data_IF_106906721018
#
_entry.id   IF_106906721018
#
_cell.length_a   1.000
_cell.length_b   1.000
_cell.length_c   1.000
_cell.angle_alpha   90.00
_cell.angle_beta   90.00
_cell.angle_gamma   90.00
#
_symmetry.space_group_name_H-M   'P 1'
#
loop_
_entity.id
_entity.type
_entity.pdbx_description
1 polymer ?
#
# COMPACT_ATOMS: atom_id res chain seq x y z
N UNK A 1 13.51 -14.80 -14.57
CA UNK A 1 13.01 -13.90 -13.39
C UNK A 1 12.29 -15.10 -12.59
N UNK A 2 12.07 -14.57 -11.20
CA UNK A 2 11.59 -15.48 -10.17
C UNK A 2 10.14 -15.46 -10.51
N UNK A 3 8.86 -16.68 -9.78
CA UNK A 3 8.01 -16.42 -10.45
C UNK A 3 7.42 -15.55 -9.08
N UNK A 4 7.68 -15.16 -7.98
CA UNK A 4 7.56 -14.18 -7.28
C UNK A 4 7.38 -12.71 -8.04
N UNK A 5 8.71 -12.53 -8.63
CA UNK A 5 9.21 -10.94 -9.01
C UNK A 5 8.39 -10.50 -10.65
N UNK A 6 7.58 -11.76 -11.11
CA UNK A 6 6.93 -11.43 -12.01
C UNK A 6 4.84 -11.29 -11.83
N UNK A 7 4.55 -12.11 -10.94
CA UNK A 7 3.24 -12.33 -10.38
C UNK A 7 3.40 -10.83 -9.38
N UNK A 8 4.51 -10.65 -8.91
CA UNK A 8 4.45 -9.13 -8.04
C UNK A 8 4.41 -7.86 -8.48
N UNK A 9 5.12 -7.69 -10.07
CA UNK A 9 4.38 -6.76 -11.30
C UNK A 9 3.60 -6.56 -11.58
N UNK A 10 3.02 -7.84 -12.23
CA UNK A 10 1.36 -7.45 -12.45
C UNK A 10 0.98 -7.40 -11.42
N UNK A 11 0.88 -7.35 -10.48
CA UNK A 11 -0.11 -6.65 -9.10
C UNK A 11 0.34 -5.66 -8.77
N UNK A 12 1.41 -4.99 -8.88
CA UNK A 12 2.23 -3.41 -8.76
C UNK A 12 1.32 -2.87 -9.81
N UNK A 13 1.43 -3.40 -11.53
CA UNK A 13 0.97 -3.02 -12.69
C UNK A 13 -0.45 -2.56 -12.48
N UNK A 14 -1.57 -3.74 -11.86
CA UNK A 14 -3.03 -3.54 -12.34
C UNK A 14 -2.86 -2.04 -10.54
N UNK A 15 -2.40 -1.96 -9.44
CA UNK A 15 -2.56 -1.53 -8.61
C UNK A 15 -2.40 -0.30 -9.16
N UNK A 16 -1.36 0.21 -9.93
CA UNK A 16 -0.93 1.31 -10.91
C UNK A 16 -2.29 2.01 -12.14
N UNK A 17 -2.66 0.94 -12.54
CA UNK A 17 -3.42 1.37 -13.47
C UNK A 17 -4.90 1.71 -12.37
N UNK A 18 -5.25 1.00 -10.94
CA UNK A 18 -6.37 1.58 -10.78
C UNK A 18 -5.93 2.79 -9.95
N UNK A 19 -5.42 3.22 -9.66
CA UNK A 19 -4.70 4.31 -8.92
C UNK A 19 -4.61 5.64 -9.77
N UNK A 20 -4.12 5.72 -11.04
CA UNK A 20 -4.26 6.49 -12.02
C UNK A 20 -5.68 6.52 -12.60
N UNK A 21 -6.73 5.36 -12.84
CA UNK A 21 -7.76 6.01 -13.12
C UNK A 21 -8.70 6.58 -11.80
N UNK A 22 -8.24 6.47 -10.69
CA UNK A 22 -9.31 7.51 -9.81
C UNK A 22 -8.54 8.53 -9.61
N UNK A 23 -7.52 8.63 -9.80
CA UNK A 23 -6.69 10.18 -9.55
C UNK A 23 -6.33 11.29 -10.83
N UNK A 24 -6.34 10.51 -11.88
CA UNK A 24 -6.12 10.58 -13.07
C UNK A 24 -4.40 10.95 -13.49
N UNK A 25 -3.77 10.34 -12.87
CA UNK A 25 -2.94 10.33 -12.98
C UNK A 25 -2.09 9.55 -14.17
N UNK A 26 -1.06 9.94 -15.19
CA UNK A 26 -0.35 9.31 -15.99
C UNK A 26 0.69 8.50 -15.49
N UNK A 27 1.44 8.85 -14.76
CA UNK A 27 2.75 8.09 -14.49
C UNK A 27 2.26 7.25 -12.96
N UNK A 28 3.32 5.97 -13.14
CA UNK A 28 3.17 5.05 -12.09
C UNK A 28 3.62 5.89 -10.38
N UNK A 29 1.96 5.51 -10.18
CA UNK A 29 2.18 6.15 -8.41
C UNK A 29 2.97 5.22 -7.58
N UNK A 30 3.31 3.55 -8.01
CA UNK A 30 3.76 2.60 -7.07
C UNK A 30 5.31 1.96 -8.01
N UNK A 31 5.61 1.33 -6.99
CA UNK A 31 7.41 1.28 -7.28
C UNK A 31 6.85 -0.42 -6.94
N UNK A 32 7.68 -1.10 -7.03
CA UNK A 32 7.94 -2.44 -6.58
C UNK A 32 9.54 -3.12 -6.55
N UNK A 33 10.01 -3.63 -5.74
CA UNK A 33 11.00 -4.06 -5.36
C UNK A 33 10.98 -5.88 -4.77
N UNK A 34 12.00 -6.15 -5.53
CA UNK A 34 12.35 -7.15 -5.17
C UNK A 34 13.41 -7.05 -3.64
N UNK A 35 13.27 -8.25 -2.68
CA UNK A 35 13.55 -8.55 -1.45
C UNK A 35 15.39 -9.49 -2.00
N UNK A 36 16.30 -9.65 -2.33
CA UNK A 36 16.74 -10.92 -2.93
C UNK A 36 17.16 -11.50 -1.47
N UNK A 37 17.06 -12.85 -1.46
CA UNK A 37 17.58 -13.64 -0.42
C UNK A 37 16.06 -13.97 0.64
N UNK A 38 15.17 -12.99 0.82
CA UNK A 38 14.16 -13.71 1.51
C UNK A 38 13.17 -13.80 0.84
N UNK A 39 13.15 -13.96 -0.36
CA UNK A 39 12.01 -14.67 -1.25
C UNK A 39 10.55 -13.64 -0.88
N UNK A 40 10.75 -12.20 -0.93
CA UNK A 40 9.72 -11.32 -0.49
C UNK A 40 9.48 -10.21 -2.07
N UNK A 41 8.53 -9.55 -1.54
CA UNK A 41 8.57 -8.36 -2.73
C UNK A 41 7.37 -7.43 -1.81
N UNK A 42 8.30 -6.14 -2.32
CA UNK A 42 7.35 -4.99 -1.56
C UNK A 42 6.91 -3.92 -2.96
N UNK A 43 5.45 -3.58 -2.21
CA UNK A 43 5.22 -2.53 -3.00
C UNK A 43 4.87 -0.88 -2.38
N UNK A 44 5.15 0.36 -2.90
CA UNK A 44 5.66 1.27 -2.36
C UNK A 44 5.12 2.27 -3.17
N UNK A 45 4.70 4.09 -2.50
CA UNK A 45 4.88 4.91 -3.58
C UNK A 45 5.97 5.24 -3.64
N UNK A 46 6.04 5.89 -5.49
CA UNK A 46 7.56 6.19 -5.72
C UNK A 46 7.99 7.58 -5.21
N UNK A 47 7.03 8.64 -4.49
CA UNK A 47 7.90 9.97 -4.17
C UNK A 47 8.77 9.50 -2.74
N UNK A 48 9.45 10.18 -2.62
CA UNK A 48 10.45 10.02 -1.30
C UNK A 48 9.69 11.07 -0.08
N UNK A 49 7.93 11.23 -0.70
CA UNK A 49 7.97 12.30 0.53
C UNK A 49 6.80 11.54 1.48
N UNK A 50 6.62 9.96 1.16
CA UNK A 50 5.77 8.87 2.22
C UNK A 50 4.74 8.98 1.56
N UNK A 51 3.93 9.03 0.59
CA UNK A 51 2.43 9.09 0.01
C UNK A 51 2.49 9.96 -0.93
N UNK A 52 1.07 9.65 -1.65
CA UNK A 52 0.24 10.27 -2.77
C UNK A 52 -0.69 10.91 -2.80
N UNK A 53 -0.66 12.37 -2.92
CA UNK A 53 -1.05 13.68 -2.39
C UNK A 53 -2.34 13.81 -2.86
N UNK A 54 -3.18 13.41 -2.28
CA UNK A 54 -4.69 13.57 -2.78
C UNK A 54 -5.88 15.18 -3.22
N UNK A 55 -6.03 15.40 -3.61
CA UNK A 55 -6.83 16.96 -3.73
C UNK A 55 -7.98 16.95 -3.97
N UNK A 56 -8.31 18.29 -3.82
CA UNK A 56 -10.02 18.05 -3.84
C UNK A 56 -10.21 20.33 -4.55
N UNK A 57 -10.30 19.78 -5.56
CA UNK A 57 -10.93 20.97 -6.46
C UNK A 57 -9.04 21.77 -6.52
N UNK A 58 -8.23 21.00 -7.09
CA UNK A 58 -6.61 21.15 -7.26
C UNK A 58 -5.97 21.45 -6.17
N UNK A 59 -6.42 21.49 -5.10
CA UNK A 59 -5.47 22.01 -3.78
C UNK A 59 -5.86 20.65 -3.35
N UNK A 60 -3.90 20.45 -2.73
CA UNK A 60 -3.27 19.06 -1.93
C UNK A 60 -3.87 19.44 -0.31
N UNK A 61 -4.81 18.66 -0.05
CA UNK A 61 -5.60 18.36 1.32
C UNK A 61 -5.15 17.37 2.27
N UNK A 62 -4.87 15.96 1.65
CA UNK A 62 -4.70 14.70 2.15
C UNK A 62 -3.44 13.88 1.70
N UNK A 63 -2.60 12.92 2.47
CA UNK A 63 -1.48 11.95 1.69
C UNK A 63 -2.42 10.71 1.83
N UNK A 64 -2.12 9.78 0.81
CA UNK A 64 -2.25 8.46 0.71
C UNK A 64 -1.46 7.74 0.87
N UNK A 65 -0.88 7.25 2.13
CA UNK A 65 0.38 6.33 2.15
C UNK A 65 -0.35 4.89 1.97
N UNK A 66 0.75 4.34 1.21
CA UNK A 66 0.27 2.86 0.85
C UNK A 66 1.63 1.85 0.58
N UNK A 67 1.47 0.58 1.58
CA UNK A 67 2.43 -0.38 0.96
C UNK A 67 2.02 -1.44 1.34
N UNK A 68 2.60 -3.08 0.07
CA UNK A 68 2.53 -4.30 0.41
C UNK A 68 3.56 -4.72 0.78
N UNK A 69 3.52 -5.95 1.35
CA UNK A 69 4.85 -6.90 1.76
C UNK A 69 3.96 -8.08 0.70
N UNK A 70 4.28 -8.84 -0.16
CA UNK A 70 3.96 -9.75 -0.81
C UNK A 70 5.04 -11.12 -0.90
N UNK A 71 4.53 -12.37 -0.63
CA UNK A 71 5.30 -13.94 -0.82
C UNK A 71 4.79 -14.58 -1.69
N UNK A 72 5.13 -15.73 -2.28
CA UNK A 72 4.78 -16.50 -2.85
C UNK A 72 3.74 -17.60 -1.70
N UNK A 73 3.02 -17.61 -1.86
CA UNK A 73 2.65 -19.00 -0.94
C UNK A 73 2.84 -20.48 -1.01
N UNK A 74 3.18 -20.85 -0.05
CA UNK A 74 3.45 -22.29 -0.34
C UNK A 74 3.23 -23.58 -0.69
N UNK A 75 1.97 -23.49 -0.50
CA UNK A 75 0.78 -24.66 -0.85
C UNK A 75 0.27 -24.52 -2.49
N UNK A 76 -0.36 -23.13 -2.81
CA UNK A 76 -1.12 -22.85 -3.68
C UNK A 76 -0.14 -22.77 -5.10
N UNK A 77 1.16 -21.49 -4.59
CA UNK A 77 1.57 -21.49 -5.86
C UNK A 77 1.19 -19.94 -6.13
N UNK A 78 0.28 -19.38 -5.45
CA UNK A 78 -0.39 -17.84 -5.63
C UNK A 78 0.59 -17.05 -4.97
N UNK A 79 0.35 -15.20 -5.89
CA UNK A 79 0.88 -14.57 -5.27
C UNK A 79 0.13 -14.08 -3.97
N UNK A 80 0.61 -13.91 -2.65
CA UNK A 80 0.07 -13.38 -1.60
C UNK A 80 0.55 -12.31 -0.93
N UNK A 81 -0.53 -11.64 0.04
CA UNK A 81 -0.27 -10.23 0.86
C UNK A 81 0.07 -11.12 1.70
N UNK A 82 1.15 -10.88 2.13
CA UNK A 82 1.90 -11.15 3.77
C UNK A 82 1.47 -9.89 4.89
N UNK A 83 1.48 -8.13 4.04
CA UNK A 83 0.85 -7.36 4.50
C UNK A 83 0.85 -6.11 3.72
N UNK A 84 -0.03 -5.55 4.50
CA UNK A 84 -0.48 -4.14 3.76
C UNK A 84 -0.90 -3.09 4.43
N UNK A 85 -0.50 -1.84 3.89
CA UNK A 85 -0.88 -0.73 4.91
C UNK A 85 -1.75 0.55 4.02
N UNK A 86 -2.43 0.89 4.43
CA UNK A 86 -3.38 2.39 4.45
C UNK A 86 -3.69 3.13 5.28
N UNK A 87 -3.05 4.70 4.73
CA UNK A 87 -2.69 5.33 5.53
C UNK A 87 -3.35 6.68 4.65
N UNK A 88 -4.65 7.16 5.40
CA UNK A 88 -4.52 8.41 5.03
C UNK A 88 -4.33 10.03 6.37
N UNK A 89 -3.55 10.73 6.01
CA UNK A 89 -3.09 11.77 6.59
C UNK A 89 -3.69 13.50 6.33
N UNK A 90 -3.56 13.94 7.01
CA UNK A 90 -4.18 15.29 6.33
C UNK A 90 -2.82 16.09 6.42
N UNK A 91 -2.66 17.14 5.25
CA UNK A 91 -1.36 17.67 5.14
C UNK A 91 -0.79 18.27 6.11
N UNK A 92 0.37 18.20 6.56
CA UNK A 92 1.43 18.41 7.62
C UNK A 92 0.73 17.82 9.09
N UNK A 93 0.00 16.88 9.17
CA UNK A 93 -0.55 16.21 10.13
C UNK A 93 0.33 15.06 10.43
N UNK A 94 1.42 14.78 11.53
CA UNK A 94 1.73 13.42 12.00
C UNK A 94 0.82 12.42 12.54
N UNK A 95 -0.83 12.45 13.01
CA UNK A 95 -1.84 11.34 13.20
C UNK A 95 -2.33 11.13 11.66
N UNK A 96 -2.44 9.67 11.51
CA UNK A 96 -3.17 9.49 10.65
C UNK A 96 -4.71 9.52 10.60
N UNK A 97 -5.86 10.49 9.94
CA UNK A 97 -7.30 10.11 9.80
C UNK A 97 -7.80 8.82 9.80
N UNK A 98 -7.24 8.02 8.94
CA UNK A 98 -7.71 6.97 9.01
C UNK A 98 -6.33 6.11 8.93
N UNK A 99 -6.43 4.77 9.32
CA UNK A 99 -5.72 3.41 8.96
C UNK A 99 -6.43 2.09 8.80
N UNK A 100 -6.08 1.45 7.54
CA UNK A 100 -6.39 0.16 7.72
C UNK A 100 -4.65 -0.60 7.53
N UNK A 101 -4.25 -1.44 8.14
CA UNK A 101 -3.26 -2.09 8.52
C UNK A 101 -3.88 -3.65 8.47
N UNK A 102 -3.18 -4.59 7.65
CA UNK A 102 -2.89 -5.92 7.71
C UNK A 102 -1.99 -6.78 7.82
N UNK A 103 -1.53 -7.61 8.84
CA UNK A 103 -0.42 -8.44 8.83
C UNK A 103 -1.29 -9.70 9.55
N UNK A 104 0.05 -10.44 8.46
CA UNK A 104 -0.71 -12.25 8.44
C UNK A 104 -0.12 -12.55 9.72
N UNK A 105 1.32 -12.37 10.08
CA UNK A 105 2.55 -12.99 11.08
C UNK A 105 2.60 -12.12 12.30
N UNK A 106 0.96 -11.14 12.12
CA UNK A 106 1.37 -10.23 13.88
C UNK A 106 0.97 -11.59 15.13
N UNK A 107 0.42 -12.76 15.11
CA UNK A 107 0.36 -13.19 16.30
C UNK A 107 0.71 -14.92 15.18
N UNK A 108 1.07 -15.55 15.72
CA UNK A 108 1.64 -16.87 15.40
C UNK A 108 0.10 -18.49 14.72
N UNK A 109 -0.87 -17.62 15.20
CA UNK A 109 -2.00 -18.08 14.41
C UNK A 109 -3.24 -17.46 14.20
N UNK A 110 -3.31 -16.90 14.29
CA UNK A 110 -4.09 -15.73 13.25
C UNK A 110 -4.14 -14.16 12.78
N UNK A 111 -4.09 -14.18 11.42
CA UNK A 111 -4.01 -13.16 10.41
C UNK A 111 -4.53 -12.04 11.41
N UNK A 112 -3.86 -10.25 11.49
CA UNK A 112 -4.34 -9.61 11.94
C UNK A 112 -5.20 -8.55 10.81
N UNK A 113 -6.37 -7.90 10.77
CA UNK A 113 -6.36 -6.80 10.58
C UNK A 113 -7.05 -5.67 11.86
N UNK A 114 -6.21 -4.16 11.25
CA UNK A 114 -6.85 -3.54 11.73
C UNK A 114 -7.69 -2.18 11.52
N UNK A 115 -8.60 -1.54 11.54
CA UNK A 115 -9.02 -0.26 11.06
C UNK A 115 -9.64 0.79 12.39
N UNK A 116 -8.78 1.95 12.08
CA UNK A 116 -8.32 2.61 12.55
C UNK A 116 -9.20 4.28 11.94
N UNK A 117 -10.27 4.87 12.67
CA UNK A 117 -10.76 5.67 12.25
C UNK A 117 -10.65 6.89 13.51
N UNK A 118 -9.98 8.02 12.87
CA UNK A 118 -9.74 9.33 13.83
C UNK A 118 -10.90 10.06 13.37
N UNK A 119 -11.90 10.46 14.38
CA UNK A 119 -13.02 11.93 13.60
C UNK A 119 -12.77 12.69 15.28
N UNK A 120 -12.32 14.28 14.52
CA UNK A 120 -12.45 14.98 15.75
C UNK A 120 -13.91 15.88 15.42
N UNK A 121 -13.87 16.27 16.27
CA UNK A 121 -15.49 16.77 16.56
C UNK A 121 -15.14 17.90 16.69
N UNK A 122 -15.21 18.78 15.58
CA UNK A 122 -15.64 20.41 15.20
C UNK A 122 -16.62 20.63 16.09
N UNK A 123 -16.34 21.47 16.82
CA UNK A 123 -17.23 22.14 17.84
C UNK A 123 -17.22 23.54 17.24
#
# INVERSE_FOLDING_TARGET
MSALADSARSFAEELNTTLSAVFGESEPLLEMFYVEGKGRAIIQPVSDSGGIPLRVKGEHVLDLELSYELEMGRRSGFLKVMKSRFLIRAEGESSPVASFDFDEGYSEDLPSAHINLHTESTG
#
